data_IF_930090322252
#
_entry.id   IF_930090322252
#
_cell.length_a   1.000
_cell.length_b   1.000
_cell.length_c   1.000
_cell.angle_alpha   90.00
_cell.angle_beta   90.00
_cell.angle_gamma   90.00
#
_symmetry.space_group_name_H-M   'P 1'
#
loop_
_entity.id
_entity.type
_entity.pdbx_description
1 polymer ?
#
# COMPACT_ATOMS: atom_id res chain seq x y z
N UNK A 1 -5.24 -10.44 -9.20
CA UNK A 1 -5.47 -8.96 -9.73
C UNK A 1 -4.58 -7.96 -9.78
N UNK A 2 -4.30 -7.29 -11.22
CA UNK A 2 -2.46 -7.04 -11.20
C UNK A 2 -2.74 -5.44 -10.61
N UNK A 3 -1.29 -4.89 -9.76
CA UNK A 3 -1.57 -3.90 -9.29
C UNK A 3 -0.23 -3.19 -9.80
N UNK A 4 0.05 -2.12 -10.14
CA UNK A 4 1.29 -1.47 -10.84
C UNK A 4 1.86 -0.88 -9.63
N UNK A 5 2.76 -0.65 -9.29
CA UNK A 5 3.24 0.11 -8.13
C UNK A 5 4.60 0.76 -8.60
N UNK A 6 4.46 2.28 -8.50
CA UNK A 6 6.03 2.97 -8.27
C UNK A 6 6.78 2.78 -7.13
N UNK A 7 8.11 2.73 -7.41
CA UNK A 7 9.00 2.72 -6.79
C UNK A 7 10.30 3.73 -7.15
N UNK A 8 11.13 4.49 -6.12
CA UNK A 8 11.92 5.18 -6.61
C UNK A 8 13.14 4.25 -7.27
N UNK A 9 14.22 5.34 -7.98
CA UNK A 9 14.99 4.03 -8.51
C UNK A 9 16.24 2.99 -7.21
N UNK A 10 16.30 3.63 -6.43
CA UNK A 10 17.08 2.79 -5.52
C UNK A 10 16.65 1.70 -4.98
N UNK A 11 15.10 1.98 -4.56
CA UNK A 11 14.62 0.54 -3.92
C UNK A 11 13.86 -0.39 -4.83
N UNK A 12 13.59 0.18 -6.59
CA UNK A 12 13.64 -0.82 -7.69
C UNK A 12 14.81 -1.61 -7.73
N UNK A 13 16.12 -1.17 -7.80
CA UNK A 13 18.00 -1.70 -8.06
C UNK A 13 17.69 -2.31 -6.88
N UNK A 14 17.35 -2.15 -5.86
CA UNK A 14 17.76 -3.04 -4.73
C UNK A 14 16.61 -4.12 -4.87
N UNK A 15 15.47 -4.21 -5.14
CA UNK A 15 14.35 -5.63 -5.04
C UNK A 15 14.99 -6.42 -6.59
N UNK A 16 15.36 -5.17 -7.75
CA UNK A 16 15.34 -5.97 -8.66
C UNK A 16 17.02 -7.24 -8.93
N UNK A 17 18.15 -6.52 -7.70
CA UNK A 17 19.00 -7.47 -7.64
C UNK A 17 18.89 -8.32 -6.58
N UNK A 18 18.00 -8.50 -5.66
CA UNK A 18 17.63 -9.59 -5.10
C UNK A 18 16.72 -10.59 -5.98
N UNK A 19 15.21 -10.46 -6.69
CA UNK A 19 14.73 -10.76 -7.85
C UNK A 19 15.89 -11.70 -8.55
N UNK A 20 16.88 -11.27 -9.58
CA UNK A 20 17.69 -11.53 -10.01
C UNK A 20 19.12 -12.98 -9.41
N UNK A 21 18.99 -12.86 -8.19
CA UNK A 21 19.82 -13.25 -6.77
C UNK A 21 18.91 -14.78 -6.85
N UNK A 22 17.13 -14.63 -7.64
CA UNK A 22 16.68 -15.41 -6.72
C UNK A 22 16.35 -15.90 -4.83
N UNK A 23 16.34 -14.63 -4.38
CA UNK A 23 16.14 -14.31 -3.07
C UNK A 23 14.82 -14.14 -2.71
N UNK A 24 14.17 -14.58 -1.68
CA UNK A 24 12.92 -14.88 -1.14
C UNK A 24 12.86 -12.98 -0.48
N UNK A 25 12.42 -12.22 -0.63
CA UNK A 25 11.23 -11.50 -0.78
C UNK A 25 10.50 -11.56 0.37
N UNK A 26 10.74 -11.92 1.68
CA UNK A 26 9.93 -11.62 2.73
C UNK A 26 8.89 -10.73 2.57
N UNK A 27 7.53 -10.79 3.29
CA UNK A 27 6.82 -9.89 3.25
C UNK A 27 5.71 -10.16 3.87
N UNK A 28 4.68 -9.13 4.47
CA UNK A 28 3.64 -8.58 5.10
C UNK A 28 2.41 -8.53 4.67
N UNK A 29 1.88 -8.96 4.39
CA UNK A 29 0.04 -7.85 4.33
C UNK A 29 -1.32 -7.93 4.73
N UNK A 30 -1.43 -6.95 5.28
CA UNK A 30 -2.78 -6.52 6.16
C UNK A 30 -3.60 -5.18 5.67
N UNK A 31 -4.58 -5.74 6.56
CA UNK A 31 -5.78 -4.73 5.78
C UNK A 31 -5.66 -3.09 7.23
N UNK A 32 -5.19 -2.18 6.86
CA UNK A 32 -5.88 -1.05 7.74
C UNK A 32 -7.29 0.09 7.67
N UNK A 33 -8.15 -0.10 8.25
CA UNK A 33 -9.12 0.23 8.22
C UNK A 33 -9.55 1.79 9.17
N UNK A 34 -9.58 2.75 8.80
CA UNK A 34 -9.83 4.54 9.48
C UNK A 34 -11.45 4.95 9.45
N UNK A 35 -11.65 4.91 10.72
CA UNK A 35 -12.91 5.45 10.78
C UNK A 35 -13.43 5.30 11.95
N UNK A 36 -14.66 5.80 12.62
CA UNK A 36 -15.55 5.59 13.82
C UNK A 36 -16.59 4.41 13.68
N UNK A 37 -16.67 3.89 14.61
CA UNK A 37 -17.90 2.42 14.70
C UNK A 37 -19.41 3.51 14.12
N UNK A 38 -19.38 4.65 14.71
CA UNK A 38 -20.67 5.63 14.23
C UNK A 38 -20.56 6.36 13.49
N UNK A 39 -19.56 6.16 12.40
CA UNK A 39 -19.05 7.21 11.05
C UNK A 39 -19.63 6.54 10.05
N UNK A 40 -20.20 6.95 9.22
CA UNK A 40 -21.07 6.13 7.85
C UNK A 40 -19.75 6.11 6.91
N UNK A 41 -18.51 6.75 7.36
CA UNK A 41 -17.51 6.88 6.10
C UNK A 41 -16.38 6.67 7.19
N UNK A 42 -15.59 5.70 6.15
CA UNK A 42 -14.53 4.48 6.35
C UNK A 42 -13.77 4.26 5.29
N UNK A 43 -11.90 4.83 5.69
CA UNK A 43 -11.45 4.77 4.44
C UNK A 43 -10.63 2.56 4.69
N UNK A 44 -10.23 2.57 4.02
CA UNK A 44 -9.69 0.95 3.72
C UNK A 44 -8.03 0.84 2.75
N UNK A 45 -7.26 1.16 3.31
CA UNK A 45 -5.67 0.64 2.93
C UNK A 45 -5.29 -0.57 3.21
N UNK A 46 -4.96 -1.36 2.11
CA UNK A 46 -4.28 -2.55 1.70
C UNK A 46 -2.80 -2.19 2.02
N UNK A 47 -2.00 -2.93 3.03
CA UNK A 47 -0.71 -2.53 3.94
C UNK A 47 0.06 -3.82 2.99
N UNK A 48 1.44 -3.91 2.43
CA UNK A 48 2.09 -4.61 2.08
C UNK A 48 3.87 -4.65 2.22
N UNK A 49 4.15 -5.03 3.20
CA UNK A 49 5.48 -4.80 3.93
C UNK A 49 6.79 -5.78 3.44
N UNK A 50 7.65 -5.28 2.41
CA UNK A 50 8.49 -6.10 1.91
C UNK A 50 9.79 -6.09 2.97
N UNK A 51 9.75 -6.89 3.90
CA UNK A 51 10.53 -6.93 5.18
C UNK A 51 12.09 -7.36 4.43
N UNK A 52 12.27 -8.02 3.41
CA UNK A 52 13.98 -8.52 3.24
C UNK A 52 14.63 -6.84 2.39
N UNK A 53 13.67 -6.14 1.53
CA UNK A 53 14.06 -4.75 1.49
C UNK A 53 13.51 -3.19 2.20
N UNK A 54 13.38 -3.65 2.87
CA UNK A 54 12.90 -2.27 4.28
C UNK A 54 12.21 -1.74 3.65
N UNK A 55 11.12 -1.96 3.18
CA UNK A 55 9.97 -1.22 2.21
C UNK A 55 8.71 -1.70 2.81
N UNK A 56 7.52 -0.41 2.91
CA UNK A 56 6.01 -0.83 2.73
C UNK A 56 5.24 -0.04 1.79
N UNK A 57 4.26 -0.85 0.99
CA UNK A 57 3.63 0.01 0.29
C UNK A 57 2.16 0.35 0.98
N UNK A 58 1.62 1.16 1.34
CA UNK A 58 0.07 1.18 0.92
C UNK A 58 -0.39 1.29 0.26
N UNK A 59 -2.00 0.68 -0.32
CA UNK A 59 -2.70 1.06 -1.19
C UNK A 59 -4.02 1.58 -0.92
N UNK A 60 -4.36 2.55 -1.06
CA UNK A 60 -6.02 3.14 -0.80
C UNK A 60 -6.83 2.27 -1.91
N UNK A 61 -7.70 1.96 -1.03
CA UNK A 61 -8.35 1.08 -1.88
C UNK A 61 -10.18 1.18 -1.61
N UNK A 62 -11.08 1.03 -2.65
CA UNK A 62 -12.43 0.74 -2.34
C UNK A 62 -12.93 -0.44 -1.15
N UNK A 63 -14.00 0.07 -0.27
CA UNK A 63 -14.53 -0.33 0.60
C UNK A 63 -14.88 -1.86 0.12
N UNK A 64 -15.63 -1.33 -0.92
CA UNK A 64 -15.83 -3.00 -1.75
C UNK A 64 -14.98 -3.94 -2.65
N UNK A 65 -13.89 -3.77 -2.36
CA UNK A 65 -12.69 -4.01 -3.35
C UNK A 65 -12.20 -5.73 -2.52
N UNK A 66 -12.44 -6.93 -3.15
CA UNK A 66 -12.28 -7.61 -2.76
C UNK A 66 -10.55 -8.32 -2.57
N UNK A 67 -10.18 -8.34 -1.32
CA UNK A 67 -8.83 -8.85 -0.88
C UNK A 67 -8.76 -10.30 -0.91
N UNK A 68 -9.59 -10.98 -0.89
CA UNK A 68 -9.14 -12.52 -0.02
C UNK A 68 -8.31 -13.13 -1.02
N UNK A 69 -8.02 -13.12 -2.00
CA UNK A 69 -7.39 -13.58 -3.17
C UNK A 69 -5.52 -13.76 -3.01
N UNK A 70 -4.81 -14.05 -3.62
CA UNK A 70 -3.79 -13.68 -4.30
C UNK A 70 -3.66 -12.11 -5.12
N UNK A 71 -2.93 -11.52 -4.39
CA UNK A 71 -2.59 -9.97 -4.89
C UNK A 71 -1.29 -10.54 -6.01
N UNK A 72 -1.01 -9.64 -6.96
CA UNK A 72 -0.14 -9.35 -8.11
C UNK A 72 0.22 -8.21 -7.97
N UNK A 73 1.54 -8.03 -7.95
CA UNK A 73 2.21 -6.63 -7.51
C UNK A 73 3.32 -6.42 -9.00
N UNK A 74 3.19 -5.77 -10.17
CA UNK A 74 4.45 -5.13 -10.81
C UNK A 74 4.68 -3.92 -10.44
N UNK A 75 6.42 -4.16 -9.81
CA UNK A 75 7.15 -3.15 -9.26
C UNK A 75 7.60 -2.27 -10.66
N UNK A 76 7.79 -0.87 -10.44
CA UNK A 76 8.36 -0.07 -12.02
C UNK A 76 8.90 0.88 -11.33
N UNK A 77 9.95 1.29 -11.64
CA UNK A 77 10.90 2.81 -11.60
C UNK A 77 10.90 3.91 -13.29
N UNK A 78 11.01 5.43 -12.69
CA UNK A 78 10.81 6.16 -14.10
C UNK A 78 11.99 5.76 -14.76
N UNK A 79 12.87 5.17 -14.53
CA UNK A 79 14.22 4.76 -15.33
C UNK A 79 13.58 3.66 -16.36
N UNK A 80 13.52 2.86 -15.70
CA UNK A 80 12.58 1.27 -16.45
C UNK A 80 11.02 1.14 -16.23
N UNK A 81 10.46 2.66 -16.69
CA UNK A 81 8.91 2.09 -16.57
C UNK A 81 8.00 0.27 -17.90
N UNK A 82 9.21 0.21 -18.52
CA UNK A 82 8.71 -0.54 -19.28
C UNK A 82 8.42 -2.00 -18.73
N UNK A 83 9.56 -2.27 -17.64
CA UNK A 83 10.26 -3.25 -16.98
C UNK A 83 9.38 -3.62 -15.67
N UNK A 84 8.29 -4.12 -15.12
CA UNK A 84 8.47 -4.86 -13.70
C UNK A 84 9.02 -6.17 -13.39
N UNK A 85 9.10 -5.85 -12.02
CA UNK A 85 9.62 -6.59 -11.11
C UNK A 85 8.22 -7.74 -10.51
N UNK A 86 8.11 -8.81 -11.00
CA UNK A 86 6.61 -9.29 -10.66
C UNK A 86 6.97 -9.69 -9.08
N UNK A 87 5.64 -9.27 -7.95
CA UNK A 87 5.94 -9.94 -7.14
C UNK A 87 4.24 -10.44 -6.36
N UNK A 88 4.28 -11.65 -5.88
CA UNK A 88 2.75 -12.60 -5.39
C UNK A 88 2.92 -12.31 -4.02
N UNK A 89 1.54 -11.74 -3.42
CA UNK A 89 1.67 -11.88 -1.99
C UNK A 89 -0.43 -12.00 -2.13
N UNK A 90 -0.32 -12.75 -0.48
CA UNK A 90 -1.22 -12.65 0.19
C UNK A 90 -1.38 -11.86 1.31
N UNK A 91 -2.90 -11.53 1.88
CA UNK A 91 -3.13 -10.58 3.21
C UNK A 91 -3.14 -11.62 4.44
N UNK A 92 -2.54 -11.58 5.26
CA UNK A 92 -2.57 -12.63 6.36
C UNK A 92 -4.05 -12.65 6.73
N UNK A 93 -5.29 -11.43 6.43
CA UNK A 93 -6.41 -11.51 6.91
C UNK A 93 -6.92 -10.97 8.27
N UNK A 94 -5.73 -10.27 8.43
CA UNK A 94 -5.23 -9.43 10.31
C UNK A 94 -5.96 -7.94 9.63
N UNK A 95 -6.90 -7.57 10.10
CA UNK A 95 -7.29 -6.00 10.02
C UNK A 95 -7.26 -5.24 11.17
N UNK A 96 -6.28 -4.16 11.17
CA UNK A 96 -5.95 -2.92 11.88
C UNK A 96 -7.31 -1.88 12.04
N UNK A 97 -7.42 -0.77 13.03
CA UNK A 97 -8.68 -0.28 12.65
C UNK A 97 -7.62 0.94 13.59
N UNK A 98 -7.80 2.34 12.66
CA UNK A 98 -7.74 3.09 13.16
C UNK A 98 -8.68 4.70 13.63
N UNK A 99 -9.12 4.92 14.76
CA UNK A 99 -10.25 5.80 14.91
C UNK A 99 -9.59 7.42 15.16
N UNK A 100 -10.57 7.59 13.51
CA UNK A 100 -10.48 9.47 12.93
C UNK A 100 -11.54 9.83 12.57
N UNK A 101 -12.27 10.91 13.50
CA UNK A 101 -13.52 11.65 12.78
C UNK A 101 -13.12 12.91 12.03
N UNK A 102 -13.65 12.82 10.42
CA UNK A 102 -13.37 13.50 9.46
C UNK A 102 -13.85 12.86 8.33
N UNK A 103 -13.49 13.90 7.04
CA UNK A 103 -13.81 13.05 5.62
C UNK A 103 -13.08 12.46 5.39
N UNK A 104 -13.43 11.51 4.17
CA UNK A 104 -12.45 10.32 3.55
C UNK A 104 -10.83 10.79 3.67
N UNK A 105 -10.58 12.17 2.82
CA UNK A 105 -9.71 12.14 2.48
C UNK A 105 -8.78 12.74 3.96
N UNK A 106 -9.72 13.25 5.12
CA UNK A 106 -8.77 13.44 6.06
C UNK A 106 -8.24 12.22 6.86
N UNK A 107 -9.12 11.19 6.62
CA UNK A 107 -9.10 9.81 7.32
C UNK A 107 -7.44 9.19 6.12
N UNK A 108 -7.90 9.41 5.40
CA UNK A 108 -6.45 8.65 4.25
C UNK A 108 -5.20 9.36 4.80
N UNK A 109 -5.02 10.92 4.75
CA UNK A 109 -3.87 11.60 5.61
C UNK A 109 -3.81 10.83 6.40
N UNK A 110 -4.23 11.09 7.50
CA UNK A 110 -4.48 10.53 9.21
C UNK A 110 -3.10 9.22 8.70
N UNK A 111 -4.09 8.25 8.89
CA UNK A 111 -3.50 7.10 8.11
C UNK A 111 -2.56 6.94 7.48
N UNK A 112 -1.94 7.68 6.46
CA UNK A 112 -0.93 7.72 5.67
C UNK A 112 0.02 8.52 6.36
N UNK A 113 0.16 9.24 7.72
CA UNK A 113 0.75 9.90 8.59
C UNK A 113 1.16 8.98 9.52
N UNK A 114 0.26 8.31 9.76
CA UNK A 114 0.52 7.12 10.89
C UNK A 114 1.25 5.85 10.58
N UNK A 115 1.37 5.43 9.10
CA UNK A 115 2.29 4.52 8.63
C UNK A 115 3.13 4.61 8.11
N UNK A 116 3.58 5.78 7.68
CA UNK A 116 4.89 6.79 7.45
C UNK A 116 5.63 6.61 8.77
N UNK A 117 5.04 7.54 9.83
CA UNK A 117 6.14 7.33 11.23
C UNK A 117 6.03 6.26 11.59
N UNK A 118 5.13 4.92 12.03
CA UNK A 118 5.29 3.58 12.08
C UNK A 118 6.87 3.03 11.58
N UNK A 119 6.46 2.92 9.91
CA UNK A 119 8.00 2.40 9.24
C UNK A 119 9.50 3.06 9.34
N UNK A 120 8.87 4.77 9.52
CA UNK A 120 10.06 5.19 9.56
C UNK A 120 10.71 5.10 11.24
N UNK A 121 9.86 4.37 11.96
CA UNK A 121 11.04 4.11 13.04
C UNK A 121 11.11 2.93 13.14
N UNK A 122 10.42 2.15 12.53
CA UNK A 122 11.32 0.56 12.10
C UNK A 122 12.80 0.67 10.85
N UNK A 123 12.78 1.99 10.68
CA UNK A 123 14.13 1.86 9.71
C UNK A 123 13.53 1.41 8.43
N UNK A 124 12.04 1.72 7.89
CA UNK A 124 11.65 0.83 6.46
C UNK A 124 10.95 2.41 5.97
N UNK A 125 10.70 2.44 4.37
CA UNK A 125 10.38 3.45 4.17
C UNK A 125 8.92 3.26 3.63
N UNK A 126 7.96 4.04 3.82
CA UNK A 126 6.47 3.85 2.98
C UNK A 126 5.77 5.02 1.92
N UNK A 127 5.01 4.20 1.14
CA UNK A 127 4.42 5.28 -0.05
C UNK A 127 3.03 4.38 -0.13
N UNK A 128 2.21 5.67 0.11
CA UNK A 128 1.00 5.46 -0.32
C UNK A 128 0.62 6.00 -1.60
N UNK A 129 -0.55 4.90 -2.13
CA UNK A 129 -0.72 5.02 -3.17
C UNK A 129 -2.23 5.11 -3.23
N UNK A 130 -2.90 6.05 -3.91
CA UNK A 130 -4.34 5.97 -4.36
C UNK A 130 -4.82 4.52 -5.73
N UNK A 131 -5.64 3.43 -5.17
CA UNK A 131 -6.00 2.41 -6.22
C UNK A 131 -7.75 2.64 -6.80
N UNK A 132 -8.22 3.92 -5.84
CA UNK A 132 -9.33 3.90 -5.70
C UNK A 132 -9.92 4.74 -7.42
N UNK A 133 -10.94 4.13 -8.19
CA UNK A 133 -11.41 4.89 -9.49
C UNK A 133 -11.18 6.45 -9.60
N UNK A 134 -11.36 6.90 -10.11
CA UNK A 134 -11.12 8.23 -10.41
C UNK A 134 -12.50 9.32 -10.01
N UNK A 135 -13.69 8.25 -9.78
CA UNK A 135 -14.54 9.03 -9.35
C UNK A 135 -14.95 8.70 -8.05
N UNK A 136 -13.97 7.63 -7.27
CA UNK A 136 -13.75 8.21 -5.62
C UNK A 136 -12.64 9.10 -5.25
N UNK A 137 -11.49 9.22 -6.06
CA UNK A 137 -10.71 10.01 -6.00
C UNK A 137 -10.91 12.07 -6.11
N UNK A 138 -11.91 11.90 -6.77
CA UNK A 138 -12.48 13.22 -6.83
C UNK A 138 -13.72 13.58 -5.33
N UNK A 139 -13.15 14.16 -4.59
CA UNK A 139 -13.82 14.88 -3.94
C UNK A 139 -13.97 16.07 -4.19
N UNK A 140 -15.05 16.57 -5.20
CA UNK A 140 -15.35 17.48 -5.60
C UNK A 140 -14.75 18.88 -4.46
N UNK A 141 -13.51 19.56 -5.01
CA UNK A 141 -13.18 20.68 -4.31
C UNK A 141 -14.17 22.07 -4.80
N UNK A 142 -14.92 22.90 -3.90
CA UNK A 142 -15.17 24.08 -4.06
C UNK A 142 -14.82 25.25 -5.37
#
# INVERSE_FOLDING_TARGET
>A
MKIMSWLDSEDYWYMNSLSEQNKEINYYGYVMEVGDEEDSSKAKIMVIELQSVKLAVGYIVSLSMDLSGQIDIGFICQERPDKDIPFSCKLSGEVKNLTYTGDDLQKIEYAGLALEKFYQNKGAKFSLLDLRPKSEQNLDMP
#
